data_IF_338441650689
#
_entry.id   IF_338441650689
#
_cell.length_a   1.000
_cell.length_b   1.000
_cell.length_c   1.000
_cell.angle_alpha   90.00
_cell.angle_beta   90.00
_cell.angle_gamma   90.00
#
_symmetry.space_group_name_H-M   'P 1'
#
loop_
_entity.id
_entity.type
_entity.pdbx_description
1 polymer ?
#
# COMPACT_ATOMS: atom_id res chain seq x y z
N UNK A 1 -41.15 -3.42 1.95
CA UNK A 1 -39.78 -3.97 1.74
C UNK A 1 -38.79 -3.15 1.94
N UNK A 2 -38.14 -3.35 2.92
CA UNK A 2 -36.57 -3.14 2.94
C UNK A 2 -35.44 -3.16 1.88
N UNK A 3 -34.94 -2.54 1.29
CA UNK A 3 -34.04 -3.18 0.11
C UNK A 3 -32.79 -3.02 0.95
N UNK A 4 -31.46 -4.27 0.72
CA UNK A 4 -30.54 -3.79 0.89
C UNK A 4 -29.64 -4.16 0.25
N UNK A 5 -28.59 -3.28 0.10
CA UNK A 5 -27.65 -3.33 -0.89
C UNK A 5 -25.87 -3.38 -0.39
N UNK A 6 -25.14 -4.04 -0.67
CA UNK A 6 -23.96 -4.30 -0.56
C UNK A 6 -23.08 -3.50 -1.55
N UNK A 7 -21.73 -2.87 -1.09
CA UNK A 7 -20.79 -1.96 -2.02
C UNK A 7 -19.54 -1.74 -0.68
N UNK A 8 -18.19 -1.12 -2.03
CA UNK A 8 -17.28 -0.99 -1.22
C UNK A 8 -16.86 0.54 -0.81
N UNK A 9 -16.08 0.50 -0.20
CA UNK A 9 -15.99 2.46 0.37
C UNK A 9 -14.94 2.50 -0.77
N UNK A 10 -14.68 3.61 -1.38
CA UNK A 10 -13.61 3.72 -1.75
C UNK A 10 -13.49 5.31 -2.04
N UNK A 11 -12.52 5.75 -1.63
CA UNK A 11 -12.04 6.72 -1.21
C UNK A 11 -13.17 7.88 -0.89
N UNK A 12 -13.74 7.85 0.22
CA UNK A 12 -14.99 7.98 0.88
C UNK A 12 -16.34 7.90 -0.11
N UNK A 13 -16.74 7.41 -0.81
CA UNK A 13 -17.39 7.03 -1.85
C UNK A 13 -18.31 5.82 -1.74
N UNK A 14 -19.41 5.53 -1.54
CA UNK A 14 -19.96 3.89 -1.11
C UNK A 14 -20.23 3.57 -2.74
N UNK A 15 -19.59 2.81 -3.39
CA UNK A 15 -19.63 2.04 -4.43
C UNK A 15 -20.75 0.67 -4.60
N UNK A 16 -21.57 0.81 -5.14
CA UNK A 16 -22.78 -0.28 -4.65
C UNK A 16 -22.09 -1.88 -5.79
N UNK A 17 -22.28 -2.78 -5.35
CA UNK A 17 -22.20 -3.67 -5.97
C UNK A 17 -23.19 -3.85 -7.52
N UNK A 18 -24.11 -3.43 -7.29
CA UNK A 18 -25.35 -3.52 -7.84
C UNK A 18 -26.11 -2.30 -8.36
N UNK A 19 -26.92 -2.01 -8.98
CA UNK A 19 -28.18 -0.76 -8.99
C UNK A 19 -28.97 -1.30 -8.03
N UNK A 20 -29.54 -0.15 -7.11
CA UNK A 20 -30.47 -0.11 -6.31
C UNK A 20 -31.60 1.11 -7.12
N UNK A 21 -32.84 0.85 -7.43
CA UNK A 21 -33.72 1.46 -8.03
C UNK A 21 -34.70 2.11 -6.16
N UNK A 22 -34.40 3.36 -5.71
CA UNK A 22 -34.94 3.99 -4.69
C UNK A 22 -35.32 5.60 -4.96
N UNK A 23 -35.88 6.04 -4.57
CA UNK A 23 -36.53 7.49 -5.34
C UNK A 23 -35.24 8.79 -4.34
N UNK A 24 -35.66 9.62 -5.44
CA UNK A 24 -34.44 10.67 -5.24
C UNK A 24 -35.01 11.66 -3.41
N UNK A 25 -33.77 11.84 -2.76
CA UNK A 25 -34.43 12.00 -1.63
C UNK A 25 -34.83 10.71 -0.36
N UNK A 26 -33.90 9.66 -1.07
CA UNK A 26 -34.21 9.12 0.00
C UNK A 26 -33.69 8.70 1.81
N UNK A 27 -33.52 8.16 2.73
CA UNK A 27 -32.68 8.22 3.78
C UNK A 27 -32.21 7.00 3.58
N UNK A 28 -31.02 6.81 3.57
CA UNK A 28 -30.42 5.53 3.66
C UNK A 28 -29.25 5.28 4.83
N UNK A 29 -29.52 3.87 5.47
CA UNK A 29 -28.59 4.26 6.71
C UNK A 29 -27.60 2.99 5.48
N UNK A 30 -26.20 3.34 6.28
CA UNK A 30 -24.86 3.14 5.84
C UNK A 30 -24.34 2.24 7.42
N UNK A 31 -23.81 0.73 7.37
CA UNK A 31 -23.25 -0.07 8.01
C UNK A 31 -22.40 -0.04 7.75
N UNK A 32 -20.75 0.16 7.76
CA UNK A 32 -19.54 -0.30 7.75
C UNK A 32 -19.04 -1.23 8.20
N UNK A 33 -18.50 -2.16 7.62
CA UNK A 33 -18.10 -3.51 8.07
C UNK A 33 -16.69 -3.50 7.60
N UNK A 34 -15.39 -3.35 8.28
CA UNK A 34 -14.15 -3.27 7.53
C UNK A 34 -13.78 -4.95 7.48
N UNK A 35 -13.72 -5.94 6.60
CA UNK A 35 -13.43 -6.95 5.78
C UNK A 35 -11.85 -7.42 5.94
N UNK A 36 -11.20 -6.02 6.02
CA UNK A 36 -9.48 -5.99 5.49
C UNK A 36 -9.34 -5.43 7.33
N UNK A 37 -8.12 -6.24 7.35
CA UNK A 37 -7.87 -5.83 9.26
C UNK A 37 -6.57 -4.95 8.29
N UNK A 38 -6.33 -3.61 9.18
CA UNK A 38 -5.10 -2.98 8.90
C UNK A 38 -3.77 -4.10 8.74
N UNK A 39 -3.79 -4.87 9.61
CA UNK A 39 -2.60 -5.44 9.67
C UNK A 39 -2.41 -6.05 8.42
N UNK A 40 -3.27 -6.40 7.71
CA UNK A 40 -3.02 -6.92 6.21
C UNK A 40 -3.38 -6.40 5.32
N UNK A 41 -3.58 -4.99 5.08
CA UNK A 41 -2.87 -4.17 4.06
C UNK A 41 -1.84 -3.85 4.14
N UNK A 42 -1.25 -3.18 6.18
CA UNK A 42 0.02 -3.22 5.91
C UNK A 42 1.18 -4.61 5.62
N UNK A 43 1.02 -5.66 5.92
CA UNK A 43 1.19 -6.63 5.24
C UNK A 43 1.48 -7.08 3.59
N UNK A 44 0.24 -6.47 3.21
CA UNK A 44 0.61 -6.46 1.77
C UNK A 44 1.70 -5.02 1.21
N UNK A 45 1.26 -4.53 1.45
CA UNK A 45 2.16 -3.01 0.90
C UNK A 45 3.67 -3.19 1.42
N UNK A 46 4.05 -4.02 3.02
CA UNK A 46 5.55 -4.67 2.93
C UNK A 46 5.70 -5.65 2.27
N UNK A 47 4.90 -6.20 1.99
CA UNK A 47 5.32 -7.26 1.05
C UNK A 47 5.80 -6.47 -0.17
N UNK A 48 5.04 -5.53 -1.19
CA UNK A 48 5.54 -4.83 -2.35
C UNK A 48 6.69 -4.21 -2.28
N UNK A 49 7.04 -3.51 -0.93
CA UNK A 49 8.01 -2.67 -0.82
C UNK A 49 9.31 -3.56 -1.04
N UNK A 50 9.45 -4.77 -0.12
CA UNK A 50 10.26 -5.66 -0.24
C UNK A 50 10.86 -6.17 -1.10
N UNK A 51 9.36 -6.95 -2.46
CA UNK A 51 9.84 -7.57 -3.25
C UNK A 51 10.47 -5.96 -4.45
N UNK A 52 10.33 -4.88 -4.12
CA UNK A 52 10.74 -3.47 -5.20
C UNK A 52 12.29 -3.67 -4.59
N UNK A 53 12.19 -3.66 -3.70
CA UNK A 53 13.68 -3.49 -2.88
C UNK A 53 14.43 -4.41 -2.99
N UNK A 54 14.47 -5.75 -2.89
CA UNK A 54 14.77 -7.22 -3.90
C UNK A 54 15.08 -6.50 -5.23
N UNK A 55 14.15 -6.67 -5.69
CA UNK A 55 14.34 -6.50 -7.30
C UNK A 55 15.21 -5.28 -8.05
N UNK A 56 15.36 -4.11 -7.30
CA UNK A 56 16.51 -3.17 -7.31
C UNK A 56 17.78 -3.39 -7.16
N UNK A 57 17.82 -4.28 -6.36
CA UNK A 57 19.12 -5.04 -5.48
C UNK A 57 19.61 -6.10 -6.65
N UNK A 58 18.77 -6.68 -7.12
CA UNK A 58 19.26 -7.68 -8.31
C UNK A 58 19.64 -7.01 -9.45
N UNK A 59 18.90 -5.68 -10.19
CA UNK A 59 18.88 -5.18 -11.37
C UNK A 59 20.36 -4.26 -11.33
N UNK A 60 20.85 -3.57 -9.75
CA UNK A 60 21.64 -2.99 -9.54
C UNK A 60 23.00 -3.72 -9.07
N UNK A 61 23.82 -4.22 -9.69
CA UNK A 61 25.33 -4.85 -8.75
C UNK A 61 25.41 -3.30 -7.94
N UNK A 62 25.25 -3.72 -6.68
CA UNK A 62 25.50 -2.72 -5.68
C UNK A 62 27.34 -2.56 -5.55
N UNK A 63 28.19 -1.56 -6.86
CA UNK A 63 29.13 -1.20 -6.49
C UNK A 63 28.94 -0.24 -5.05
N UNK A 64 29.74 -1.03 -4.39
CA UNK A 64 30.32 0.15 -2.96
C UNK A 64 31.42 0.62 -3.76
N UNK A 65 31.21 2.12 -3.80
CA UNK A 65 31.85 2.83 -4.17
C UNK A 65 32.95 2.85 -2.93
N UNK A 66 33.19 2.38 -2.20
CA UNK A 66 34.25 2.16 -1.06
C UNK A 66 35.47 2.49 -1.80
N UNK A 67 36.03 3.81 -0.95
CA UNK A 67 36.97 4.43 -1.46
C UNK A 67 37.84 3.56 -1.04
N UNK A 68 38.80 2.89 -1.29
CA UNK A 68 39.85 1.42 -1.17
C UNK A 68 41.43 2.55 -0.54
N UNK A 69 41.06 2.94 0.47
CA UNK A 69 42.56 3.52 0.75
C UNK A 69 43.19 2.50 1.39
N UNK A 70 44.52 2.72 0.75
CA UNK A 70 45.67 2.06 1.10
C UNK A 70 46.24 2.47 2.43
N UNK A 71 46.95 1.57 3.15
CA UNK A 71 47.15 2.23 4.41
C UNK A 71 48.01 3.11 4.82
N UNK A 72 48.60 3.56 3.66
CA UNK A 72 49.65 4.52 3.38
C UNK A 72 48.85 5.88 3.26
N UNK A 73 47.01 5.40 2.32
CA UNK A 73 46.96 6.84 2.45
C UNK A 73 45.87 7.62 3.66
N UNK A 74 45.49 6.38 4.76
CA UNK A 74 45.29 7.04 5.66
C UNK A 74 46.12 7.73 6.73
N UNK A 75 47.70 7.47 6.89
CA UNK A 75 48.57 8.13 7.55
C UNK A 75 49.03 9.85 6.74
N UNK A 76 49.00 10.09 5.64
CA UNK A 76 48.44 11.40 5.21
C UNK A 76 48.12 12.53 5.43
N UNK A 77 46.96 11.59 6.09
CA UNK A 77 45.57 13.06 6.04
C UNK A 77 45.79 13.28 7.42
N UNK A 78 46.79 13.48 8.65
CA UNK A 78 46.46 13.89 9.54
C UNK A 78 47.76 14.99 9.71
#
# INVERSE_FOLDING_TARGET
>A
MEKHARGTLINGVVQLDGEVDIPNNSRVEVTLRATTSVEDEERLQRQEALGRLLKRAAERRFHSGGLRFTRDQLHERN
#
